data_IF_931398000721
#
_entry.id   IF_931398000721
#
_cell.length_a   1.000
_cell.length_b   1.000
_cell.length_c   1.000
_cell.angle_alpha   90.00
_cell.angle_beta   90.00
_cell.angle_gamma   90.00
#
_symmetry.space_group_name_H-M   'P 1'
#
loop_
_entity.id
_entity.type
_entity.pdbx_description
1 polymer ?
#
# COMPACT_ATOMS: atom_id res chain seq x y z
N UNK A 1 18.61 24.64 -27.59
CA UNK A 1 18.04 23.45 -27.75
C UNK A 1 18.87 22.85 -26.33
N UNK A 2 17.92 23.36 -25.05
CA UNK A 2 18.43 22.53 -23.92
C UNK A 2 17.82 21.35 -23.89
N UNK A 3 18.35 20.05 -23.94
CA UNK A 3 18.12 18.86 -23.56
C UNK A 3 17.64 18.63 -22.29
N UNK A 4 16.59 18.57 -21.69
CA UNK A 4 15.78 18.11 -20.30
C UNK A 4 16.51 16.68 -20.68
N UNK A 5 17.18 15.83 -19.87
CA UNK A 5 16.99 15.03 -19.34
C UNK A 5 16.25 14.72 -18.44
N UNK A 6 15.26 13.70 -18.75
CA UNK A 6 13.68 13.25 -18.48
C UNK A 6 14.73 12.04 -17.87
N UNK A 7 15.14 12.07 -16.25
CA UNK A 7 15.74 11.18 -15.64
C UNK A 7 14.60 10.39 -15.22
N UNK A 8 14.11 9.40 -15.65
CA UNK A 8 13.35 8.17 -14.99
C UNK A 8 14.18 7.94 -13.43
N UNK A 9 13.91 8.93 -12.82
CA UNK A 9 13.83 7.74 -11.63
C UNK A 9 13.46 6.46 -11.28
N UNK A 10 14.12 6.06 -10.76
CA UNK A 10 13.50 4.52 -10.52
C UNK A 10 13.12 4.64 -9.30
N UNK A 11 12.00 3.24 -9.25
CA UNK A 11 10.88 3.47 -7.95
C UNK A 11 12.38 2.99 -6.77
N UNK A 12 12.37 3.09 -5.78
CA UNK A 12 13.29 1.80 -4.57
C UNK A 12 12.49 0.98 -3.79
N UNK A 13 12.06 -0.15 -4.64
CA UNK A 13 10.98 -1.11 -4.24
C UNK A 13 11.70 -2.09 -3.61
N UNK A 14 11.10 -2.40 -2.42
CA UNK A 14 11.73 -3.56 -1.19
C UNK A 14 11.17 -5.26 -2.09
N UNK A 15 12.13 -5.78 -1.55
CA UNK A 15 12.46 -7.04 -2.16
C UNK A 15 10.69 -7.74 -1.36
N UNK A 16 10.17 -8.05 -2.16
CA UNK A 16 8.75 -9.13 -1.79
C UNK A 16 8.92 -10.21 -0.85
N UNK A 17 8.20 -10.69 0.22
CA UNK A 17 8.85 -11.28 1.15
C UNK A 17 8.30 -13.42 0.23
N UNK A 18 8.91 -14.05 0.52
CA UNK A 18 8.49 -15.26 0.04
C UNK A 18 7.67 -16.02 0.66
N UNK A 19 6.26 -16.55 -0.05
CA UNK A 19 5.26 -17.35 0.72
C UNK A 19 5.24 -18.19 1.70
N UNK A 20 4.72 -18.01 2.91
CA UNK A 20 4.97 -19.28 4.15
C UNK A 20 4.52 -20.28 3.29
N UNK A 21 4.64 -21.88 3.66
CA UNK A 21 4.17 -23.03 3.81
C UNK A 21 2.89 -22.51 4.09
N UNK A 22 1.42 -23.10 3.38
CA UNK A 22 0.33 -22.88 3.44
C UNK A 22 -0.21 -21.45 3.92
N UNK A 23 0.37 -20.43 3.61
CA UNK A 23 -0.43 -19.16 3.71
C UNK A 23 -0.89 -18.93 1.96
N UNK A 24 -2.15 -18.79 2.72
CA UNK A 24 -2.93 -18.05 1.41
C UNK A 24 -3.77 -16.92 1.61
N UNK A 25 -2.73 -16.21 2.55
CA UNK A 25 -3.73 -14.92 2.74
C UNK A 25 -2.17 -14.12 3.15
N UNK A 26 -2.43 -12.51 2.52
CA UNK A 26 -1.44 -11.90 3.17
C UNK A 26 -2.22 -10.50 3.53
N UNK A 27 -1.14 -10.04 4.60
CA UNK A 27 -1.39 -8.60 5.42
C UNK A 27 -0.39 -7.74 5.22
N UNK A 28 -0.55 -6.31 4.46
CA UNK A 28 0.60 -5.74 4.06
C UNK A 28 -0.26 -4.05 5.10
N UNK A 29 0.99 -4.08 5.59
CA UNK A 29 1.56 -2.55 6.49
C UNK A 29 1.94 -1.42 5.74
N UNK A 30 1.20 -0.33 5.07
CA UNK A 30 2.30 0.42 4.24
C UNK A 30 2.50 1.95 5.33
N UNK A 31 3.34 2.54 5.44
CA UNK A 31 3.40 4.12 6.05
C UNK A 31 3.35 4.89 5.38
N UNK A 32 3.19 6.30 6.27
CA UNK A 32 2.90 7.55 5.54
C UNK A 32 4.75 7.91 5.23
N UNK A 33 3.90 8.96 4.99
CA UNK A 33 5.39 10.20 4.70
C UNK A 33 6.07 10.70 5.18
N UNK A 34 7.07 10.36 5.59
CA UNK A 34 8.05 10.58 6.66
C UNK A 34 8.13 9.95 7.46
N UNK A 35 7.56 8.74 7.83
CA UNK A 35 6.98 7.51 8.55
C UNK A 35 8.28 6.11 7.91
N UNK A 36 8.90 5.32 8.66
CA UNK A 36 9.17 3.94 8.37
C UNK A 36 8.59 3.00 8.84
N UNK A 37 8.58 1.29 8.85
CA UNK A 37 8.34 0.27 9.01
C UNK A 37 8.41 0.28 10.45
N UNK A 38 9.52 0.88 11.33
CA UNK A 38 10.20 1.13 12.50
C UNK A 38 9.12 1.64 13.40
N UNK A 39 8.40 2.76 12.73
CA UNK A 39 7.57 3.44 13.85
C UNK A 39 6.37 2.92 14.25
N UNK A 40 5.41 2.60 13.34
CA UNK A 40 4.01 2.09 13.80
C UNK A 40 3.87 0.73 12.97
N UNK A 41 4.44 0.48 11.79
CA UNK A 41 4.03 -0.62 10.95
C UNK A 41 4.23 -1.58 11.67
N UNK A 42 5.20 -2.17 11.93
CA UNK A 42 6.16 -2.90 12.51
C UNK A 42 5.28 -3.35 14.32
N UNK A 43 5.31 -2.83 15.40
CA UNK A 43 4.54 -2.73 16.30
C UNK A 43 2.98 -3.44 15.85
N UNK A 44 2.12 -3.00 14.63
CA UNK A 44 0.73 -2.86 14.40
C UNK A 44 0.61 -4.53 14.29
N UNK A 45 2.04 -5.15 13.21
CA UNK A 45 2.02 -6.16 12.46
C UNK A 45 2.62 -7.02 13.54
N UNK A 46 2.87 -7.20 14.52
CA UNK A 46 3.37 -7.81 15.49
C UNK A 46 1.98 -8.18 16.54
N UNK A 47 1.49 -6.81 16.80
CA UNK A 47 -0.29 -6.90 17.73
C UNK A 47 -1.38 -7.93 16.81
N UNK A 48 -1.33 -7.75 15.52
CA UNK A 48 -2.11 -8.27 14.84
C UNK A 48 -1.97 -9.94 14.42
N UNK A 49 -0.72 -10.17 14.20
CA UNK A 49 -0.08 -11.67 14.47
C UNK A 49 -0.46 -12.29 15.34
N UNK A 50 -0.03 -11.56 16.78
CA UNK A 50 0.07 -12.58 18.03
C UNK A 50 -1.91 -12.38 18.28
N UNK A 51 -2.71 -12.04 17.07
CA UNK A 51 -4.38 -12.29 17.83
C UNK A 51 -5.19 -12.44 16.28
N UNK A 52 -4.39 -12.95 15.10
CA UNK A 52 -4.78 -13.85 14.01
C UNK A 52 -5.37 -14.94 14.23
N UNK A 53 -6.64 -15.57 13.48
CA UNK A 53 -7.17 -16.47 13.44
C UNK A 53 -6.64 -17.28 12.34
N UNK A 54 -6.38 -18.34 12.79
CA UNK A 54 -5.43 -19.43 11.82
C UNK A 54 -4.02 -18.79 11.31
N UNK A 55 -3.10 -18.37 11.99
CA UNK A 55 -2.02 -17.77 11.96
C UNK A 55 -1.00 -18.02 10.80
N UNK A 56 -1.23 -19.83 10.83
CA UNK A 56 -0.52 -20.01 9.32
C UNK A 56 -0.58 -19.79 8.16
N UNK A 57 -1.89 -19.32 7.90
CA UNK A 57 -2.95 -19.39 6.45
C UNK A 57 -2.24 -17.49 6.31
N UNK A 58 -1.64 -16.69 6.85
CA UNK A 58 -1.33 -15.27 7.00
C UNK A 58 0.41 -15.30 7.10
N UNK A 59 0.46 -14.76 5.85
CA UNK A 59 1.77 -14.06 5.84
C UNK A 59 1.17 -12.70 6.30
N UNK A 60 2.40 -11.78 6.66
CA UNK A 60 2.50 -10.35 7.54
C UNK A 60 3.60 -9.51 6.90
N UNK A 61 3.06 -8.65 6.53
CA UNK A 61 4.32 -7.82 6.09
C UNK A 61 4.40 -5.88 5.81
N UNK A 62 5.38 -5.55 6.59
CA UNK A 62 5.42 -3.96 6.19
C UNK A 62 5.90 -3.86 5.04
N UNK A 63 5.33 -2.97 4.24
CA UNK A 63 6.54 -2.43 2.87
C UNK A 63 6.81 -1.36 3.17
N UNK A 64 8.31 -0.86 2.84
CA UNK A 64 9.30 0.21 3.04
C UNK A 64 9.23 0.89 1.44
N UNK A 65 9.17 1.61 1.73
CA UNK A 65 9.34 3.17 0.98
C UNK A 65 9.68 4.46 1.54
N UNK A 66 10.31 4.46 2.27
CA UNK A 66 10.85 5.81 3.25
C UNK A 66 11.38 6.82 2.19
N UNK A 67 12.64 6.02 1.28
CA UNK A 67 13.52 7.15 0.91
C UNK A 67 12.16 7.81 -0.94
N UNK A 68 11.26 7.13 -1.03
CA UNK A 68 10.31 7.71 -2.11
C UNK A 68 9.18 8.80 -1.49
N UNK A 69 8.67 7.88 0.03
CA UNK A 69 7.52 8.91 0.99
C UNK A 69 8.50 10.33 1.65
N UNK A 70 9.36 10.47 1.36
CA UNK A 70 10.24 11.19 2.27
C UNK A 70 9.81 12.92 1.10
N UNK A 71 9.60 14.28 1.83
CA UNK A 71 9.88 14.94 1.45
C UNK A 71 9.34 15.74 0.00
N UNK A 72 8.43 14.53 -0.59
CA UNK A 72 7.67 14.82 -1.89
C UNK A 72 6.24 15.68 -1.54
N UNK A 73 6.30 16.78 -2.36
CA UNK A 73 5.14 17.17 -3.17
C UNK A 73 4.57 16.69 -3.94
N UNK A 74 5.17 15.07 -4.77
CA UNK A 74 4.42 13.79 -5.15
C UNK A 74 4.51 12.98 -4.46
N UNK A 75 4.47 12.82 -3.22
CA UNK A 75 4.56 11.53 -2.40
C UNK A 75 3.04 10.72 -2.76
N UNK A 76 1.80 11.00 -3.11
CA UNK A 76 0.67 10.46 -3.40
C UNK A 76 1.45 9.59 -4.90
N UNK A 77 1.83 10.53 -5.37
CA UNK A 77 1.71 9.76 -6.53
C UNK A 77 2.99 8.97 -7.09
N UNK A 78 4.40 9.45 -6.40
CA UNK A 78 5.13 8.22 -6.07
C UNK A 78 4.50 6.90 -5.71
N UNK A 79 3.64 7.10 -4.31
CA UNK A 79 2.79 5.84 -3.53
C UNK A 79 1.80 5.23 -4.55
N UNK A 80 1.07 5.52 -5.81
CA UNK A 80 0.49 5.43 -6.54
C UNK A 80 1.35 4.51 -7.55
N UNK A 81 2.36 4.55 -7.80
CA UNK A 81 3.93 4.21 -8.40
C UNK A 81 4.09 2.84 -7.83
N UNK A 82 4.23 3.26 -6.16
CA UNK A 82 4.79 1.87 -5.56
C UNK A 82 3.78 0.82 -5.27
N UNK A 83 2.44 0.90 -5.64
CA UNK A 83 1.34 -0.04 -5.13
C UNK A 83 1.00 -0.60 -6.72
N UNK A 84 1.29 0.52 -7.96
CA UNK A 84 1.28 -0.34 -8.98
C UNK A 84 2.35 -2.02 -9.40
N UNK A 85 3.43 -1.06 -8.97
CA UNK A 85 4.45 -2.00 -8.90
C UNK A 85 4.62 -3.22 -7.95
N UNK A 86 3.94 -2.89 -6.54
CA UNK A 86 3.36 -3.91 -5.94
C UNK A 86 2.38 -5.05 -5.85
N UNK A 87 1.51 -4.79 -6.55
CA UNK A 87 -0.05 -5.16 -7.18
C UNK A 87 0.41 -6.22 -8.79
N UNK A 88 1.10 -5.44 -9.46
CA UNK A 88 1.80 -6.36 -10.31
C UNK A 88 2.95 -7.46 -9.69
N UNK A 89 3.78 -7.52 -8.33
CA UNK A 89 4.14 -8.74 -7.88
C UNK A 89 3.13 -9.61 -7.26
N UNK A 90 2.49 -9.06 -6.25
CA UNK A 90 1.44 -9.76 -5.82
C UNK A 90 0.32 -10.23 -6.82
N UNK A 91 0.26 -10.12 -8.29
CA UNK A 91 -0.24 -10.89 -9.29
C UNK A 91 0.29 -11.86 -9.43
N UNK A 92 1.45 -12.20 -8.92
CA UNK A 92 2.36 -13.10 -9.68
C UNK A 92 2.68 -14.38 -8.08
N UNK A 93 1.64 -13.92 -7.25
CA UNK A 93 1.42 -15.33 -6.14
C UNK A 93 0.28 -15.52 -6.34
N UNK A 94 0.03 -16.60 -5.35
CA UNK A 94 -1.26 -17.34 -4.67
C UNK A 94 -1.87 -17.21 -3.97
N UNK A 95 -1.70 -15.97 -3.41
CA UNK A 95 -2.62 -15.78 -2.20
C UNK A 95 -4.32 -15.12 -3.07
N UNK A 96 -5.04 -15.78 -2.23
CA UNK A 96 -6.19 -15.72 -2.44
C UNK A 96 -7.24 -14.49 -1.50
N UNK A 97 -6.47 -13.81 -0.77
CA UNK A 97 -6.61 -12.78 -0.01
C UNK A 97 -5.65 -11.76 0.52
N UNK A 98 -6.04 -10.93 0.42
CA UNK A 98 -5.28 -9.26 0.15
C UNK A 98 -5.54 -8.53 1.32
N UNK A 99 -4.93 -8.25 2.43
CA UNK A 99 -5.88 -6.87 3.62
C UNK A 99 -4.66 -5.90 3.49
N UNK A 100 -4.61 -4.80 2.84
CA UNK A 100 -4.04 -3.48 2.72
C UNK A 100 -4.19 -2.73 3.69
N UNK A 101 -3.11 -2.31 4.72
CA UNK A 101 -3.58 -0.98 6.00
C UNK A 101 -2.22 -0.23 5.88
N UNK A 102 -3.18 0.86 4.96
CA UNK A 102 -2.12 2.38 4.77
C UNK A 102 -2.68 3.70 5.48
N UNK A 103 -1.34 4.34 6.03
CA UNK A 103 -1.72 5.65 6.95
C UNK A 103 -0.85 6.80 5.72
N UNK A 104 -1.99 7.65 5.94
CA UNK A 104 -1.74 9.10 5.02
C UNK A 104 -1.44 9.29 3.79
N UNK A 105 -0.17 8.73 3.69
CA UNK A 105 -0.14 9.28 1.72
C UNK A 105 0.39 7.53 1.62
N UNK A 106 0.69 6.55 2.64
CA UNK A 106 0.29 5.02 2.17
C UNK A 106 -0.58 4.41 1.74
N UNK A 107 -1.69 5.52 1.33
CA UNK A 107 -3.25 5.03 1.53
C UNK A 107 -3.12 5.13 -0.17
N UNK A 108 -2.28 5.55 -1.19
CA UNK A 108 -1.75 5.64 -2.55
C UNK A 108 -1.49 4.30 -2.66
N UNK A 109 0.00 4.16 -2.00
CA UNK A 109 0.09 2.55 -2.34
C UNK A 109 -0.95 1.54 -2.42
N UNK A 110 -1.76 1.32 -1.75
CA UNK A 110 -3.20 0.75 -1.49
C UNK A 110 -3.93 1.30 -2.87
N UNK A 111 -4.11 2.21 -3.36
CA UNK A 111 -4.82 2.84 -4.39
C UNK A 111 -4.57 2.01 -5.95
N UNK A 112 -3.37 2.02 -5.66
CA UNK A 112 -1.96 1.91 -6.91
C UNK A 112 -2.15 0.24 -6.85
N UNK A 113 -2.23 -0.17 -6.03
CA UNK A 113 -2.77 -1.76 -5.67
C UNK A 113 -3.80 -2.18 -6.22
N UNK A 114 -5.04 -1.68 -5.59
CA UNK A 114 -6.48 -2.08 -6.07
C UNK A 114 -6.13 -1.40 -7.57
N UNK A 115 -5.86 -0.56 -7.75
CA UNK A 115 -5.63 -0.13 -9.62
C UNK A 115 -5.80 -1.64 -10.41
N UNK A 116 -4.41 -2.03 -9.71
CA UNK A 116 -3.71 -3.02 -10.64
C UNK A 116 -4.58 -4.46 -10.83
N UNK A 117 -5.07 -4.88 -9.87
CA UNK A 117 -5.53 -6.02 -9.31
C UNK A 117 -7.32 -5.83 -9.45
N UNK A 118 -7.65 -4.76 -9.71
CA UNK A 118 -9.07 -4.48 -10.03
C UNK A 118 -10.23 -5.78 -10.76
N UNK A 119 -9.19 -6.58 -11.39
CA UNK A 119 -10.20 -7.35 -12.40
C UNK A 119 -9.42 -8.92 -11.95
N UNK A 120 -8.53 -9.24 -10.82
CA UNK A 120 -7.92 -10.90 -10.88
C UNK A 120 -9.27 -11.55 -10.43
N UNK A 121 -9.18 -12.55 -11.37
CA UNK A 121 -10.17 -13.61 -10.84
C UNK A 121 -9.64 -14.20 -9.49
N UNK A 122 -10.65 -14.42 -8.17
CA UNK A 122 -10.36 -15.67 -7.14
C UNK A 122 -9.88 -14.31 -6.59
N UNK A 123 -9.34 -13.11 -6.33
CA UNK A 123 -8.43 -12.51 -5.29
C UNK A 123 -9.65 -11.84 -4.54
N UNK A 124 -9.76 -12.22 -3.48
CA UNK A 124 -10.69 -10.88 -2.66
C UNK A 124 -8.90 -9.81 -1.66
N UNK A 125 -9.58 -8.37 -2.40
CA UNK A 125 -8.97 -7.31 -2.00
C UNK A 125 -9.75 -6.38 -0.71
N UNK A 126 -9.22 -6.49 0.13
CA UNK A 126 -9.38 -5.42 1.38
C UNK A 126 -8.63 -4.28 1.90
N UNK A 127 -8.86 -3.32 1.90
CA UNK A 127 -8.16 -1.92 2.09
C UNK A 127 -8.78 -1.23 3.67
N UNK A 128 -7.60 -0.88 3.81
CA UNK A 128 -7.73 -0.18 5.37
C UNK A 128 -7.39 0.99 5.34
N UNK A 129 -7.63 2.75 4.80
CA UNK A 129 -7.29 3.75 5.40
C UNK A 129 -7.44 4.12 6.70
N UNK A 130 -6.12 4.28 6.91
CA UNK A 130 -5.98 5.22 8.28
C UNK A 130 -5.28 6.61 7.91
N UNK A 131 -6.34 7.37 8.16
CA UNK A 131 -6.17 9.15 8.26
C UNK A 131 -5.74 9.53 6.70
N UNK A 132 -6.51 8.75 5.58
CA UNK A 132 -5.70 8.71 4.15
C UNK A 132 -5.62 10.30 3.52
N UNK A 133 -4.36 10.24 3.08
CA UNK A 133 -4.03 12.03 2.36
C UNK A 133 -4.24 11.77 1.51
N UNK A 134 -5.47 12.34 0.42
CA UNK A 134 -6.46 12.41 -0.18
C UNK A 134 -5.73 13.23 -1.74
N UNK A 135 -4.81 14.25 -1.15
CA UNK A 135 -4.13 15.31 -1.85
C UNK A 135 -2.78 14.65 -3.36
N UNK A 136 -3.20 15.31 -4.54
CA UNK A 136 -2.26 14.05 -5.55
C UNK A 136 -2.05 15.99 -6.33
N UNK A 137 -0.57 16.53 -5.86
CA UNK A 137 -0.11 17.23 -6.38
C UNK A 137 -0.92 18.63 -5.94
N UNK A 138 -0.84 19.98 -6.50
CA UNK A 138 -1.09 21.37 -5.63
C UNK A 138 -2.47 21.31 -6.21
N UNK A 139 -3.12 20.98 -6.92
CA UNK A 139 -4.52 21.35 -7.47
C UNK A 139 -5.44 20.26 -7.61
N UNK A 140 -5.20 18.56 -7.07
CA UNK A 140 -6.50 17.79 -6.87
C UNK A 140 -6.26 17.31 -5.00
N UNK A 141 -6.76 18.49 -4.23
CA UNK A 141 -7.11 17.84 -3.22
C UNK A 141 -7.95 16.74 -2.80
N UNK A 142 -9.28 16.63 -3.86
CA UNK A 142 -9.99 15.59 -3.52
C UNK A 142 -9.62 14.58 -4.11
N UNK A 143 -8.23 13.97 -4.46
CA UNK A 143 -7.90 12.97 -5.30
C UNK A 143 -8.42 11.22 -5.05
N UNK A 144 -7.86 11.40 -3.78
CA UNK A 144 -8.20 10.25 -2.57
C UNK A 144 -9.75 10.03 -2.37
N UNK A 145 -10.38 11.08 -1.99
CA UNK A 145 -11.54 10.88 -2.01
C UNK A 145 -12.93 9.94 -2.85
N UNK A 146 -12.11 10.43 -3.67
CA UNK A 146 -12.76 10.26 -5.49
C UNK A 146 -12.23 8.94 -5.46
N UNK A 147 -11.12 8.23 -5.31
CA UNK A 147 -10.69 6.88 -5.78
C UNK A 147 -10.15 5.90 -5.05
N UNK A 148 -10.10 6.57 -3.85
CA UNK A 148 -9.27 4.89 -2.65
C UNK A 148 -10.40 4.32 -2.58
N UNK A 149 -10.44 3.31 -2.71
CA UNK A 149 -11.05 2.02 -2.17
C UNK A 149 -12.04 1.37 -3.52
N UNK A 150 -11.91 2.05 -4.46
CA UNK A 150 -12.24 1.85 -6.11
C UNK A 150 -12.31 -0.04 -6.53
N UNK A 151 -11.21 -0.29 -6.09
CA UNK A 151 -10.90 -1.59 -7.14
C UNK A 151 -10.59 -2.18 -6.09
N UNK A 152 -11.28 -2.12 -4.87
CA UNK A 152 -11.34 -3.20 -3.52
C UNK A 152 -12.50 -4.05 -3.15
N UNK A 153 -12.93 -5.36 -2.73
CA UNK A 153 -13.93 -5.72 -2.70
C UNK A 153 -14.66 -5.46 -0.80
N UNK A 154 -13.34 -5.14 -0.60
CA UNK A 154 -13.52 -4.23 0.85
C UNK A 154 -12.67 -2.69 0.88
N UNK A 155 -13.32 -1.82 1.52
CA UNK A 155 -12.56 -0.67 1.59
C UNK A 155 -13.56 -0.28 3.22
N UNK A 156 -12.03 -0.20 4.38
CA UNK A 156 -12.94 1.19 5.12
C UNK A 156 -11.66 2.38 5.44
N UNK A 157 -12.44 2.87 6.34
CA UNK A 157 -11.33 4.50 6.67
C UNK A 157 -11.69 4.69 7.96
N UNK A 158 -10.10 4.98 8.82
CA UNK A 158 -10.48 5.56 10.25
C UNK A 158 -9.97 6.68 10.40
N UNK A 159 -10.95 7.80 10.44
CA UNK A 159 -9.97 8.99 10.40
C UNK A 159 -9.93 9.71 11.57
N UNK A 160 -8.87 10.41 11.63
CA UNK A 160 -8.59 10.75 12.86
C UNK A 160 -9.26 12.34 12.82
N UNK A 161 -10.35 12.39 13.25
CA UNK A 161 -11.26 13.92 13.75
C UNK A 161 -10.57 14.34 14.56
N UNK A 162 -9.38 15.16 14.96
CA UNK A 162 -9.47 15.84 16.13
C UNK A 162 -9.86 17.29 16.66
#
# INVERSE_FOLDING_TARGET
>A
MLLLLVACSRLNTPTLPESSPGADRLLVLVHGGGDGPEDWPTTMAEAISANLIEPERWDVWTYEWIDDAQGSVNVTRRGEDHGRWLGARLSERDYEHLHLIGHSAGAAVLYGVSDTLADEAGLTLHETYLDPFGGQGLLRWEYGERRYGEGADFADAVLNTL
#
